data_IF_373315220533
#
_entry.id   IF_373315220533
#
_cell.length_a   1.000
_cell.length_b   1.000
_cell.length_c   1.000
_cell.angle_alpha   90.00
_cell.angle_beta   90.00
_cell.angle_gamma   90.00
#
_symmetry.space_group_name_H-M   'P 1'
#
loop_
_entity.id
_entity.type
_entity.pdbx_description
1 polymer ?
#
# COMPACT_ATOMS: atom_id res chain seq x y z
N UNK A 1 -26.93 8.08 20.82
CA UNK A 1 -25.56 8.90 20.40
C UNK A 1 -25.39 8.18 19.00
N UNK A 2 -25.02 8.10 17.86
CA UNK A 2 -24.59 7.78 16.72
C UNK A 2 -23.09 7.44 16.82
N UNK A 3 -22.56 6.02 16.64
CA UNK A 3 -21.08 5.69 17.07
C UNK A 3 -20.66 6.21 15.60
N UNK A 4 -19.93 7.58 15.90
CA UNK A 4 -19.12 8.36 15.20
C UNK A 4 -17.44 7.53 14.61
N UNK A 5 -17.75 6.68 13.77
CA UNK A 5 -16.60 6.01 13.53
C UNK A 5 -15.40 6.42 12.89
N UNK A 6 -15.36 8.19 12.53
CA UNK A 6 -14.51 8.40 11.97
C UNK A 6 -13.54 9.09 13.32
N UNK A 7 -14.25 9.65 14.46
CA UNK A 7 -14.23 9.81 15.72
C UNK A 7 -13.20 8.54 16.72
N UNK A 8 -13.66 7.32 16.32
CA UNK A 8 -12.74 6.55 17.03
C UNK A 8 -11.80 6.18 16.09
N UNK A 9 -12.10 5.81 14.87
CA UNK A 9 -10.50 5.83 14.22
C UNK A 9 -9.19 6.67 14.34
N UNK A 10 -9.83 7.70 14.62
CA UNK A 10 -8.77 8.91 14.63
C UNK A 10 -8.44 9.11 15.84
N UNK A 11 -9.14 8.70 17.21
CA UNK A 11 -8.44 8.16 18.17
C UNK A 11 -7.50 7.33 18.25
N UNK A 12 -7.87 5.69 17.97
CA UNK A 12 -7.02 4.65 17.61
C UNK A 12 -5.86 5.22 16.78
N UNK A 13 -5.34 6.38 15.94
CA UNK A 13 -4.56 6.31 15.19
C UNK A 13 -3.32 7.15 15.43
N UNK A 14 -3.98 7.98 16.54
CA UNK A 14 -3.65 9.06 17.48
C UNK A 14 -2.76 8.56 19.01
N UNK A 15 -3.52 7.07 19.47
CA UNK A 15 -2.89 6.76 20.67
C UNK A 15 -1.86 5.20 20.19
N UNK A 16 -1.97 5.09 18.84
CA UNK A 16 -0.85 3.98 18.37
C UNK A 16 -0.08 4.53 16.94
N UNK A 17 0.49 5.67 17.13
CA UNK A 17 0.61 6.39 15.42
C UNK A 17 1.49 4.83 14.97
N UNK A 18 2.55 4.00 15.32
CA UNK A 18 3.07 3.35 14.39
C UNK A 18 2.16 2.24 14.06
N UNK A 19 1.33 1.81 14.36
CA UNK A 19 0.09 0.75 14.10
C UNK A 19 -0.87 1.53 12.88
N UNK A 20 -1.05 2.94 12.80
CA UNK A 20 -1.65 3.54 12.12
C UNK A 20 -0.58 3.82 10.77
N UNK A 21 0.72 4.20 11.13
CA UNK A 21 1.22 3.87 9.81
C UNK A 21 1.13 2.90 9.15
N UNK A 22 1.63 1.84 9.61
CA UNK A 22 1.63 0.20 9.32
C UNK A 22 0.64 0.10 8.62
N UNK A 23 -0.97 0.03 9.15
CA UNK A 23 -2.20 -0.24 8.25
C UNK A 23 -2.39 0.41 7.20
N UNK A 24 -2.21 2.14 7.80
CA UNK A 24 -2.10 3.18 6.36
C UNK A 24 -1.18 2.57 5.10
N UNK A 25 0.23 2.19 5.23
CA UNK A 25 0.79 1.68 4.34
C UNK A 25 0.23 0.33 3.63
N UNK A 26 0.18 -0.61 4.59
CA UNK A 26 -0.46 -2.29 4.46
C UNK A 26 -1.39 -1.93 3.09
N UNK A 27 -2.89 -0.97 3.74
CA UNK A 27 -3.95 -1.22 2.75
C UNK A 27 -2.90 -0.04 1.31
N UNK A 28 -2.59 0.65 1.51
CA UNK A 28 -2.28 1.30 0.00
C UNK A 28 -1.40 0.55 -0.65
N UNK A 29 -0.49 -0.81 -0.39
CA UNK A 29 0.33 -1.55 -0.82
C UNK A 29 -0.75 -2.66 -1.68
N UNK A 30 -2.05 -2.69 -0.77
CA UNK A 30 -2.61 -3.94 -1.52
C UNK A 30 -3.12 -3.49 -2.55
N UNK A 31 -3.87 -1.91 -2.65
CA UNK A 31 -4.51 -1.71 -3.38
C UNK A 31 -3.55 -1.59 -5.09
N UNK A 32 -2.28 -0.80 -4.82
CA UNK A 32 -1.64 -0.92 -6.08
C UNK A 32 -1.14 -1.79 -6.40
N UNK A 33 -0.64 -3.08 -5.87
CA UNK A 33 -0.58 -4.30 -6.42
C UNK A 33 -1.92 -5.00 -6.83
N UNK A 34 -3.18 -4.96 -6.00
CA UNK A 34 -4.19 -5.06 -6.70
C UNK A 34 -4.73 -4.85 -8.06
N UNK A 35 -4.44 -3.26 -7.78
CA UNK A 35 -4.42 -2.74 -9.24
C UNK A 35 -3.56 -3.32 -10.62
N UNK A 36 -2.38 -2.79 -10.42
CA UNK A 36 -1.15 -3.50 -10.79
C UNK A 36 -1.51 -4.80 -11.46
N UNK A 37 -1.39 -5.91 -10.48
CA UNK A 37 -1.84 -7.45 -11.27
C UNK A 37 -2.90 -7.21 -12.07
N UNK A 38 -4.29 -6.67 -11.99
CA UNK A 38 -5.21 -6.56 -12.47
C UNK A 38 -5.02 -6.07 -13.75
N UNK A 39 -4.45 -4.92 -14.22
CA UNK A 39 -3.17 -4.17 -15.11
C UNK A 39 -3.26 -5.36 -16.10
N UNK A 40 -1.57 -5.66 -15.33
CA UNK A 40 -1.08 -6.92 -16.33
C UNK A 40 -2.00 -8.18 -16.40
N UNK A 41 -2.73 -8.25 -16.02
CA UNK A 41 -3.77 -9.40 -16.29
C UNK A 41 -4.34 -9.01 -17.96
N UNK A 42 -5.44 -8.01 -17.64
CA UNK A 42 -5.54 -7.53 -19.23
C UNK A 42 -4.82 -7.45 -19.89
N UNK A 43 -3.84 -6.99 -20.01
CA UNK A 43 -2.68 -6.81 -20.75
C UNK A 43 -1.80 -7.89 -21.45
N UNK A 44 -1.89 -8.96 -20.74
CA UNK A 44 -1.60 -10.28 -21.23
C UNK A 44 -3.05 -11.00 -21.55
N UNK A 45 -4.25 -10.34 -21.56
CA UNK A 45 -5.18 -11.04 -22.40
C UNK A 45 -5.24 -9.96 -23.67
N UNK A 46 -5.12 -9.08 -23.76
CA UNK A 46 -4.93 -8.14 -24.90
C UNK A 46 -3.49 -8.82 -25.80
N UNK A 47 -2.33 -9.21 -25.37
CA UNK A 47 -1.20 -9.91 -26.55
C UNK A 47 -1.55 -11.08 -26.80
N UNK A 48 -2.11 -11.87 -26.09
CA UNK A 48 -2.59 -13.16 -26.07
C UNK A 48 -3.56 -13.75 -27.58
N UNK A 49 -4.73 -12.54 -27.33
CA UNK A 49 -5.59 -11.88 -28.50
C UNK A 49 -4.64 -11.58 -29.76
N UNK A 50 -4.21 -11.00 -29.73
CA UNK A 50 -3.30 -10.50 -31.08
C UNK A 50 -2.29 -11.38 -31.73
N UNK A 51 -1.59 -12.59 -30.76
CA UNK A 51 -0.54 -13.10 -31.25
C UNK A 51 -0.95 -14.30 -31.20
N UNK A 52 -2.21 -14.65 -30.84
CA UNK A 52 -2.94 -16.31 -31.30
C UNK A 52 -1.92 -17.58 -29.96
N UNK A 53 -1.21 -16.91 -29.09
CA UNK A 53 -0.97 -18.05 -28.54
C UNK A 53 -1.57 -18.43 -27.00
N UNK A 54 -1.79 -20.34 -27.33
CA UNK A 54 -2.20 -20.88 -26.22
C UNK A 54 -1.59 -20.92 -25.06
N UNK A 55 -2.05 -19.44 -24.18
CA UNK A 55 -1.46 -19.80 -22.99
C UNK A 55 -2.66 -19.13 -21.92
N UNK A 56 -2.67 -20.42 -20.61
CA UNK A 56 -3.60 -20.38 -19.89
C UNK A 56 -3.22 -19.22 -18.52
N UNK A 57 -3.27 -18.05 -18.84
CA UNK A 57 -3.48 -17.29 -17.83
C UNK A 57 -3.96 -17.15 -16.63
N UNK A 58 -2.94 -17.39 -15.83
CA UNK A 58 -3.88 -17.87 -14.29
C UNK A 58 -3.57 -16.29 -13.15
N UNK A 59 -4.18 -15.91 -13.16
CA UNK A 59 -4.57 -14.38 -12.11
C UNK A 59 -4.38 -14.97 -10.63
N UNK A 60 -4.77 -15.71 -10.50
CA UNK A 60 -4.84 -15.93 -9.12
C UNK A 60 -3.33 -16.25 -8.26
N UNK A 61 -2.99 -16.93 -8.76
CA UNK A 61 -1.35 -17.05 -8.31
C UNK A 61 -0.60 -15.75 -8.09
N UNK A 62 -0.64 -14.39 -8.85
CA UNK A 62 -0.12 -13.50 -8.94
C UNK A 62 -0.85 -12.60 -7.94
N UNK A 63 -1.89 -12.62 -8.21
CA UNK A 63 -2.57 -12.04 -6.82
C UNK A 63 -2.48 -12.70 -5.18
N UNK A 64 -2.35 -13.64 -5.52
CA UNK A 64 -1.80 -13.96 -3.61
C UNK A 64 -0.40 -13.43 -3.51
N UNK A 65 0.80 -13.69 -4.22
CA UNK A 65 1.73 -13.40 -4.16
C UNK A 65 2.01 -11.79 -4.21
N UNK A 66 1.16 -11.31 -4.69
CA UNK A 66 0.80 -9.18 -4.59
C UNK A 66 0.17 -9.39 -3.47
N UNK A 67 -0.57 -10.18 -2.52
CA UNK A 67 -1.18 -9.74 -1.19
C UNK A 67 -0.15 -9.74 -0.07
N UNK A 68 0.98 -11.41 -0.04
CA UNK A 68 2.09 -10.92 0.72
C UNK A 68 2.89 -10.25 0.64
N UNK A 69 3.25 -9.94 -0.85
CA UNK A 69 4.14 -8.61 -0.87
C UNK A 69 3.48 -7.34 -0.60
N UNK A 70 2.43 -6.99 -0.75
CA UNK A 70 1.80 -5.75 -0.19
C UNK A 70 1.68 -5.88 1.45
N UNK A 71 1.62 -6.71 1.80
CA UNK A 71 1.61 -6.60 3.63
C UNK A 71 3.29 -6.78 3.92
N UNK A 72 3.65 -7.48 3.49
CA UNK A 72 5.85 -7.06 4.01
C UNK A 72 5.90 -6.01 3.79
N UNK A 73 5.49 -5.52 2.67
CA UNK A 73 5.87 -3.96 1.73
C UNK A 73 5.51 -2.77 2.59
N UNK A 74 4.26 -2.92 2.90
CA UNK A 74 3.34 -2.05 4.24
C UNK A 74 4.01 -1.75 5.59
N UNK A 75 4.74 -3.38 5.81
CA UNK A 75 4.83 -3.35 7.09
C UNK A 75 5.91 -2.61 7.10
N UNK A 76 7.16 -3.08 6.28
CA UNK A 76 8.69 -2.04 6.15
C UNK A 76 8.61 -0.88 6.19
N UNK A 77 7.84 -0.31 4.71
CA UNK A 77 7.84 0.85 4.85
C UNK A 77 7.09 1.50 6.09
N UNK A 78 5.42 1.30 6.77
CA UNK A 78 4.89 1.78 7.97
C UNK A 78 5.89 1.97 8.83
N UNK A 79 6.74 0.91 9.14
CA UNK A 79 7.91 1.32 10.53
C UNK A 79 9.22 2.32 9.65
N UNK A 80 9.52 2.36 8.60
CA UNK A 80 10.35 3.55 8.19
C UNK A 80 9.44 4.93 8.22
N UNK A 81 8.28 4.95 7.98
CA UNK A 81 7.55 6.25 7.76
C UNK A 81 7.49 6.44 9.31
N UNK A 82 7.29 5.67 10.38
CA UNK A 82 7.27 5.91 11.95
C UNK A 82 8.36 6.84 12.52
N UNK A 83 9.38 5.94 12.17
CA UNK A 83 10.91 6.89 12.77
C UNK A 83 11.38 7.99 11.82
N UNK A 84 10.82 8.03 10.44
CA UNK A 84 11.24 9.15 9.51
C UNK A 84 10.68 10.64 10.07
N UNK A 85 8.74 10.15 10.61
CA UNK A 85 8.15 11.33 11.31
C UNK A 85 8.70 11.38 12.97
N UNK A 86 9.17 10.61 13.58
CA UNK A 86 9.63 11.00 14.45
C UNK A 86 10.91 11.69 14.76
N UNK A 87 12.19 11.07 13.87
CA UNK A 87 13.06 12.24 13.59
C UNK A 87 12.98 13.53 12.90
N UNK A 88 12.31 13.46 12.25
CA UNK A 88 11.91 14.69 11.34
C UNK A 88 10.77 16.09 12.08
N UNK A 89 9.68 15.63 13.12
CA UNK A 89 9.02 16.18 13.66
C UNK A 89 9.16 17.47 14.37
N UNK A 90 10.55 17.99 14.40
CA UNK A 90 11.29 19.00 14.19
C UNK A 90 11.97 19.73 13.25
N UNK A 91 11.57 19.59 12.11
CA UNK A 91 12.46 20.16 11.38
C UNK A 91 11.51 20.65 10.03
N UNK A 92 11.11 21.93 9.60
CA UNK A 92 10.38 22.34 9.04
C UNK A 92 9.52 21.12 7.40
N UNK A 93 8.31 21.66 7.62
CA UNK A 93 6.92 20.88 6.69
C UNK A 93 7.71 20.44 5.56
N UNK A 94 8.49 21.27 4.39
CA UNK A 94 8.95 20.66 3.44
C UNK A 94 10.24 20.28 3.32
N UNK A 95 10.32 20.13 4.77
CA UNK A 95 11.81 18.94 4.21
C UNK A 95 11.47 17.12 4.75
N UNK A 96 10.40 17.66 5.64
CA UNK A 96 9.39 15.71 6.12
C UNK A 96 9.00 15.97 4.37
N UNK A 97 8.47 16.65 3.81
CA UNK A 97 7.51 16.08 2.78
C UNK A 97 8.58 15.52 1.26
N UNK A 98 9.81 16.39 1.20
CA UNK A 98 11.06 15.68 0.69
C UNK A 98 11.22 14.69 0.95
N UNK A 99 11.61 14.11 2.02
CA UNK A 99 11.61 13.11 2.42
C UNK A 99 11.23 11.73 2.19
N UNK A 100 9.79 12.08 2.70
CA UNK A 100 8.83 11.04 2.32
C UNK A 100 8.21 10.59 0.53
N UNK A 101 8.63 12.01 0.02
CA UNK A 101 8.41 11.87 -1.71
C UNK A 101 9.39 10.94 -1.94
N UNK A 102 10.89 11.33 -1.57
CA UNK A 102 12.01 10.14 -2.01
C UNK A 102 11.93 8.61 -1.47
N UNK A 103 10.91 8.46 -0.53
CA UNK A 103 11.26 7.12 -0.15
C UNK A 103 9.65 6.43 -0.38
#
# INVERSE_FOLDING_TARGET
>A
MNTDYTIRARRMALRHPLLSNIFTQIFFWIFAFGFYFTLLFFTAKAITSLFALNVTIHNSGNMFVGFITAIAFGIILGIIDYYIDRKFRRKSFGIEFLVKFIL
#
